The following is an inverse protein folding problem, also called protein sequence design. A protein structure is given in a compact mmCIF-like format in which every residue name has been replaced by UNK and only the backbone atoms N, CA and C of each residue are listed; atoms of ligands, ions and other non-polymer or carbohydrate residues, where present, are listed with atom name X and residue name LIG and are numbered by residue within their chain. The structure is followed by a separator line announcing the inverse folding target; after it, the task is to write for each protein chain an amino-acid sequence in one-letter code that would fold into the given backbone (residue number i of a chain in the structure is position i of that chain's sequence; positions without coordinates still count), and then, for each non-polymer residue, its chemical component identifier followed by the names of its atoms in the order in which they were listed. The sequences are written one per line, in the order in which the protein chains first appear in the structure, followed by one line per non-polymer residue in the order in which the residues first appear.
data_IF_575360143319
#
_entry.id   IF_575360143319
#
_cell.length_a   1.000
_cell.length_b   1.000
_cell.length_c   1.000
_cell.angle_alpha   90.00
_cell.angle_beta   90.00
_cell.angle_gamma   90.00
#
_symmetry.space_group_name_H-M   'P 1'
#
loop_
_entity.id
_entity.type
_entity.pdbx_description
1 polymer ?
#
# COMPACT_ATOMS: atom_id res chain seq x y z
N UNK A 1 5.60 -14.26 15.92
CA UNK A 1 5.41 -14.52 14.68
C UNK A 1 6.45 -14.45 13.69
N UNK A 2 7.52 -13.54 13.56
CA UNK A 2 8.73 -13.59 12.76
C UNK A 2 10.16 -13.76 12.89
N UNK A 3 9.74 -13.61 14.63
CA UNK A 3 11.00 -14.14 15.50
C UNK A 3 10.99 -15.59 14.80
N UNK A 4 10.17 -16.58 14.71
CA UNK A 4 9.99 -18.19 14.96
C UNK A 4 10.47 -18.75 13.56
N UNK A 5 10.23 -17.84 12.48
CA UNK A 5 11.50 -17.93 10.74
C UNK A 5 13.08 -18.04 11.45
N UNK A 6 13.91 -17.71 12.11
CA UNK A 6 15.33 -17.76 12.50
C UNK A 6 15.48 -16.33 11.70
N UNK A 7 15.26 -15.45 11.10
CA UNK A 7 14.70 -14.20 10.52
C UNK A 7 15.28 -12.80 11.36
N UNK A 8 16.42 -12.56 10.93
CA UNK A 8 16.78 -11.02 11.88
C UNK A 8 15.83 -10.18 11.80
N UNK A 9 14.88 -9.63 13.01
CA UNK A 9 14.11 -8.42 12.93
C UNK A 9 14.71 -7.41 13.29
N UNK A 10 14.36 -6.23 12.78
CA UNK A 10 14.95 -4.97 13.27
C UNK A 10 13.62 -4.02 13.81
N UNK A 11 12.88 -3.68 15.00
CA UNK A 11 11.86 -2.94 14.95
C UNK A 11 12.61 -1.41 15.03
N UNK A 12 11.93 -0.67 14.04
CA UNK A 12 12.18 1.22 13.94
C UNK A 12 11.02 1.84 14.18
N UNK A 13 11.05 2.39 15.48
CA UNK A 13 9.98 3.37 15.85
C UNK A 13 9.77 4.58 15.00
N UNK A 14 8.88 5.13 14.06
CA UNK A 14 8.54 6.24 13.36
C UNK A 14 7.35 6.85 12.93
N UNK A 15 6.99 7.81 13.56
CA UNK A 15 5.50 8.59 13.06
C UNK A 15 5.73 8.86 11.59
N UNK A 16 5.09 8.43 10.43
CA UNK A 16 5.02 8.47 9.51
C UNK A 16 3.97 9.91 8.69
N UNK A 17 3.73 10.43 10.13
CA UNK A 17 2.85 11.71 10.13
C UNK A 17 3.93 12.92 9.80
N UNK A 18 5.16 12.46 9.97
CA UNK A 18 6.26 13.45 10.45
C UNK A 18 7.35 12.99 9.33
N UNK A 19 7.48 13.36 7.89
CA UNK A 19 8.36 13.37 7.07
C UNK A 19 10.01 13.65 7.96
N UNK A 20 10.83 13.87 8.69
CA UNK A 20 11.83 14.09 9.07
C UNK A 20 12.01 12.79 9.87
N UNK A 21 10.94 12.15 10.72
CA UNK A 21 10.89 10.50 11.19
C UNK A 21 10.98 9.93 10.14
N UNK A 22 10.36 10.13 8.64
CA UNK A 22 10.28 9.30 7.51
C UNK A 22 11.73 9.00 6.61
N UNK A 23 12.62 10.53 6.73
CA UNK A 23 13.59 10.22 5.90
C UNK A 23 14.72 9.67 6.58
N UNK A 24 14.67 8.83 8.62
CA UNK A 24 15.59 8.57 9.03
C UNK A 24 15.23 7.14 9.00
N UNK A 25 13.97 6.41 7.99
CA UNK A 25 13.86 4.87 8.63
C UNK A 25 15.18 4.38 7.88
N UNK A 26 15.23 4.60 6.56
CA UNK A 26 16.07 3.63 5.64
C UNK A 26 17.54 3.87 6.16
N UNK A 27 18.18 5.23 6.52
CA UNK A 27 19.76 5.14 7.16
C UNK A 27 19.77 4.03 8.32
N UNK A 28 18.43 4.14 9.25
CA UNK A 28 18.74 3.37 10.33
C UNK A 28 18.36 1.93 10.05
N UNK A 29 17.24 1.37 9.11
CA UNK A 29 17.37 0.44 8.70
C UNK A 29 18.69 -0.68 8.11
N UNK A 30 19.42 0.34 7.27
CA UNK A 30 20.61 -0.03 6.78
C UNK A 30 21.89 -0.73 7.63
N UNK A 31 21.72 0.42 8.37
CA UNK A 31 22.69 0.12 9.66
C UNK A 31 23.00 -1.05 10.56
N UNK A 32 21.24 -1.41 11.06
CA UNK A 32 21.27 -2.38 11.60
C UNK A 32 20.91 -3.97 10.79
N UNK A 33 20.45 -3.58 9.52
CA UNK A 33 20.96 -5.11 8.60
C UNK A 33 21.57 -5.23 7.26
N UNK A 34 22.38 -3.68 7.13
CA UNK A 34 22.85 -4.37 5.66
C UNK A 34 21.99 -3.32 4.65
N UNK A 35 22.05 -3.90 3.47
CA UNK A 35 21.50 -3.85 2.25
C UNK A 35 20.17 -4.38 2.12
N UNK A 36 19.42 -3.21 2.19
CA UNK A 36 17.87 -3.57 1.84
C UNK A 36 17.57 -3.74 0.28
N UNK A 37 16.98 -4.64 -0.16
CA UNK A 37 16.75 -5.13 -1.26
C UNK A 37 15.17 -5.19 -1.81
N UNK A 38 14.19 -5.55 -0.48
CA UNK A 38 13.04 -4.66 -0.83
C UNK A 38 12.43 -3.76 -0.18
N UNK A 39 11.47 -2.61 -0.45
CA UNK A 39 10.76 -1.80 0.09
C UNK A 39 9.11 -2.17 0.16
N UNK A 40 8.74 -2.82 0.84
CA UNK A 40 6.72 -2.36 1.35
C UNK A 40 6.17 -1.33 1.95
N UNK A 41 5.67 -0.79 1.09
CA UNK A 41 4.75 0.20 1.61
C UNK A 41 3.64 -0.08 1.76
N UNK A 42 2.89 -0.19 3.10
CA UNK A 42 2.27 -1.31 3.76
C UNK A 42 1.46 -0.25 4.48
N UNK A 43 2.54 0.42 5.21
CA UNK A 43 1.56 1.50 6.41
C UNK A 43 0.87 2.68 5.71
N UNK A 44 -0.72 2.86 6.34
CA UNK A 44 -1.94 3.54 6.09
C UNK A 44 -2.77 4.24 6.84
N UNK A 45 -3.33 5.61 7.16
CA UNK A 45 -4.02 6.47 7.39
C UNK A 45 -5.51 5.94 6.52
N UNK A 46 -6.92 5.20 7.22
CA UNK A 46 -7.88 5.18 6.81
C UNK A 46 -8.93 5.98 7.64
N UNK A 47 -9.40 6.68 7.09
CA UNK A 47 -10.25 7.41 8.01
C UNK A 47 -11.33 8.00 7.15
N UNK A 48 -13.03 7.77 7.64
CA UNK A 48 -14.12 8.68 6.99
C UNK A 48 -13.94 9.96 6.97
N UNK A 49 -14.04 10.43 5.33
CA UNK A 49 -14.20 11.99 5.44
C UNK A 49 -15.14 12.13 3.85
N UNK A 50 -15.43 12.92 3.61
CA UNK A 50 -16.08 13.74 2.32
C UNK A 50 -16.08 14.88 2.33
N UNK A 51 -16.39 15.49 0.27
CA UNK A 51 -16.04 17.09 0.60
C UNK A 51 -16.58 18.26 1.33
N UNK A 52 -17.61 17.58 2.07
CA UNK A 52 -18.37 18.52 3.52
C UNK A 52 -18.25 18.59 4.58
N UNK A 53 -17.57 17.29 4.91
CA UNK A 53 -17.12 16.92 6.12
C UNK A 53 -15.52 17.03 6.33
N UNK A 54 -14.58 16.98 5.35
CA UNK A 54 -12.83 16.59 5.73
C UNK A 54 -12.75 17.94 6.47
N UNK A 55 -11.50 17.85 6.80
CA UNK A 55 -10.53 18.97 7.79
C UNK A 55 -9.39 18.45 6.94
N UNK A 56 -8.73 19.63 7.07
CA UNK A 56 -7.47 19.76 6.59
C UNK A 56 -6.21 19.22 7.74
N UNK A 57 -6.48 19.42 8.69
CA UNK A 57 -6.12 17.72 9.27
C UNK A 57 -6.09 16.26 8.90
N UNK A 58 -7.41 15.97 8.47
CA UNK A 58 -7.05 14.63 7.93
C UNK A 58 -7.00 14.40 6.50
N UNK A 59 -7.05 15.49 5.89
CA UNK A 59 -6.16 15.55 4.73
C UNK A 59 -4.75 15.40 4.64
N UNK A 60 -4.52 16.69 5.62
CA UNK A 60 -3.14 16.45 5.54
C UNK A 60 -2.33 14.83 6.08
N UNK A 61 -2.72 14.36 6.96
CA UNK A 61 -2.66 13.09 7.36
C UNK A 61 -2.52 12.43 6.82
N UNK A 62 -3.62 11.82 5.43
CA UNK A 62 -3.95 10.72 4.84
C UNK A 62 -2.73 11.18 3.60
N UNK A 63 -2.55 12.31 3.26
CA UNK A 63 -1.23 12.97 2.39
C UNK A 63 -0.10 12.23 2.83
N UNK A 64 0.08 12.99 3.68
CA UNK A 64 1.62 12.63 4.67
C UNK A 64 1.52 11.14 4.79
N UNK A 65 0.86 10.27 5.79
CA UNK A 65 1.30 8.72 6.01
C UNK A 65 1.05 7.69 4.25
N UNK A 66 0.02 8.32 3.34
CA UNK A 66 -0.02 7.05 2.33
C UNK A 66 0.18 7.50 1.58
N UNK A 67 0.97 9.08 1.16
CA UNK A 67 1.33 9.22 -0.40
C UNK A 67 3.29 10.15 0.31
N UNK A 68 3.38 10.78 0.86
CA UNK A 68 4.18 11.58 1.28
C UNK A 68 5.50 10.65 1.74
N UNK A 69 5.09 10.08 2.73
CA UNK A 69 6.25 9.38 3.27
C UNK A 69 6.41 7.84 2.62
N UNK A 70 5.52 7.31 1.60
CA UNK A 70 5.97 5.99 0.82
C UNK A 70 6.96 7.26 -0.47
N UNK A 71 6.56 8.75 -0.94
CA UNK A 71 7.72 8.63 -1.98
C UNK A 71 8.97 8.86 -1.13
N UNK A 72 9.66 9.47 0.15
CA UNK A 72 10.54 9.67 1.12
C UNK A 72 11.20 8.29 1.11
N UNK A 73 10.03 7.55 1.59
CA UNK A 73 11.18 6.05 1.62
C UNK A 73 11.58 5.66 0.19
N UNK A 74 10.82 5.56 -1.02
CA UNK A 74 11.05 5.32 -2.38
C UNK A 74 12.37 5.92 -2.09
N UNK A 75 12.85 7.28 -2.35
CA UNK A 75 13.53 8.44 -2.60
C UNK A 75 15.37 7.86 -1.55
N UNK A 76 14.79 7.42 -0.52
CA UNK A 76 15.71 6.46 0.11
C UNK A 76 16.24 5.72 0.32
N UNK A 77 15.41 4.48 -0.14
CA UNK A 77 15.43 3.63 -0.83
C UNK A 77 16.66 3.46 -2.43
N UNK A 78 15.73 4.41 -3.41
CA UNK A 78 16.28 4.54 -4.58
C UNK A 78 18.14 5.05 -4.02
N UNK A 79 18.56 5.94 -3.84
CA UNK A 79 19.61 6.48 -3.25
C UNK A 79 20.69 5.54 -2.24
N UNK A 80 20.39 4.28 -2.28
CA UNK A 80 21.16 3.16 -1.35
C UNK A 80 21.17 1.65 -1.87
N UNK A 81 19.77 1.31 -2.68
CA UNK A 81 20.17 0.36 -3.57
C UNK A 81 20.80 -0.03 -4.31
N UNK A 82 21.55 -1.64 -4.17
CA UNK A 82 22.39 -1.84 -5.30
C UNK A 82 22.67 -2.01 -6.30
N UNK A 83 23.15 -1.80 -7.46
CA UNK A 83 23.94 -1.58 -8.63
C UNK A 83 24.12 -3.10 -8.71
N UNK A 84 24.22 -3.68 -8.42
CA UNK A 84 24.64 -5.65 -9.22
C UNK A 84 23.77 -6.32 -8.57
N UNK A 85 22.18 -6.41 -7.80
CA UNK A 85 21.41 -6.91 -7.81
C UNK A 85 19.84 -5.76 -8.15
N UNK A 86 18.79 -6.18 -8.95
CA UNK A 86 17.34 -6.14 -8.69
C UNK A 86 17.13 -5.88 -7.65
N UNK A 87 16.97 -4.66 -7.27
CA UNK A 87 15.75 -4.36 -5.94
C UNK A 87 14.42 -4.18 -6.24
N UNK A 88 13.23 -4.34 -5.29
CA UNK A 88 12.23 -4.36 -5.46
C UNK A 88 11.32 -3.13 -4.69
N UNK A 89 10.12 -2.27 -5.05
CA UNK A 89 9.63 -1.85 -4.65
C UNK A 89 8.21 -2.16 -4.81
N UNK A 90 7.33 -2.62 -3.36
CA UNK A 90 5.94 -2.78 -3.55
C UNK A 90 5.07 -1.71 -2.56
N UNK A 91 4.22 -1.32 -3.58
CA UNK A 91 2.94 0.03 -2.60
C UNK A 91 1.66 -0.68 -2.55
N UNK A 92 1.32 -1.00 -1.34
CA UNK A 92 -0.14 -1.30 -0.86
C UNK A 92 -1.04 -0.12 -1.08
N UNK A 93 -1.58 -0.23 -1.85
CA UNK A 93 -2.97 0.90 -2.31
C UNK A 93 -3.93 0.30 -1.96
N UNK A 94 -5.01 0.39 -2.73
CA UNK A 94 -6.59 -0.17 -2.38
C UNK A 94 -7.67 -0.28 -4.17
N UNK A 95 -8.55 -1.59 -3.80
CA UNK A 95 -9.03 -1.30 -5.30
C UNK A 95 -10.09 0.17 -5.34
N UNK A 96 -10.12 0.82 -4.23
CA UNK A 96 -10.68 1.75 -4.25
C UNK A 96 -10.51 2.85 -5.26
N UNK A 97 -9.52 3.02 -5.82
CA UNK A 97 -8.38 3.89 -6.86
C UNK A 97 -9.36 3.10 -8.36
N UNK A 98 -9.91 2.08 -8.36
CA UNK A 98 -10.49 1.59 -9.64
C UNK A 98 -12.14 1.90 -9.43
N UNK A 99 -12.54 1.95 -8.35
CA UNK A 99 -14.53 1.78 -8.32
C UNK A 99 -14.10 3.45 -7.30
N UNK A 100 -14.46 4.61 -7.53
CA UNK A 100 -14.60 5.69 -6.92
C UNK A 100 -16.15 5.95 -5.98
N UNK A 101 -16.09 6.37 -4.59
CA UNK A 101 -17.22 6.40 -4.10
C UNK A 101 -17.24 7.91 -3.56
N UNK A 102 -18.32 8.70 -3.43
CA UNK A 102 -17.94 9.69 -2.85
C UNK A 102 -17.34 9.77 -1.43
N UNK A 103 -17.21 9.14 -0.32
CA UNK A 103 -16.83 8.84 0.46
C UNK A 103 -15.60 8.57 0.77
N UNK A 104 -14.65 8.74 1.74
CA UNK A 104 -13.05 8.31 2.17
C UNK A 104 -12.28 8.97 1.13
N UNK A 105 -12.62 9.86 0.51
CA UNK A 105 -12.36 11.22 -0.48
C UNK A 105 -10.46 11.65 -0.25
N UNK A 106 -9.77 12.28 0.99
CA UNK A 106 -8.63 12.08 1.05
C UNK A 106 -7.99 11.04 1.19
N UNK A 107 -8.64 9.78 2.04
CA UNK A 107 -7.65 8.58 1.42
C UNK A 107 -7.34 7.81 0.12
N UNK A 108 -9.08 8.54 -0.64
CA UNK A 108 -8.81 7.51 -1.96
C UNK A 108 -7.96 8.31 -3.27
N UNK A 109 -8.13 9.79 -3.09
CA UNK A 109 -6.96 10.62 -3.95
C UNK A 109 -5.51 10.27 -3.22
N UNK A 110 -5.34 10.22 -1.91
CA UNK A 110 -3.81 9.24 -1.30
C UNK A 110 -3.48 8.29 -1.90
N UNK A 111 -4.16 7.34 -2.46
CA UNK A 111 -3.83 5.97 -2.68
C UNK A 111 -4.00 6.52 -4.23
N UNK A 112 -4.68 7.00 -4.70
CA UNK A 112 -4.26 7.46 -6.58
C UNK A 112 -3.21 8.19 -6.75
N UNK A 113 -3.02 9.02 -5.80
CA UNK A 113 -1.21 9.64 -5.71
C UNK A 113 -0.67 8.54 -5.49
N UNK A 114 -0.71 7.42 -5.15
CA UNK A 114 0.56 6.35 -4.72
C UNK A 114 0.59 5.51 -6.04
N UNK A 115 -0.55 5.23 -6.39
CA UNK A 115 -0.26 4.33 -8.02
C UNK A 115 0.34 5.14 -9.06
N UNK A 116 -0.11 6.72 -9.14
CA UNK A 116 0.80 7.30 -9.66
C UNK A 116 2.13 7.59 -9.49
N UNK A 117 2.41 7.24 -8.61
CA UNK A 117 4.07 7.66 -7.92
C UNK A 117 4.50 6.27 -8.22
N UNK A 118 3.97 4.71 -8.45
CA UNK A 118 3.91 4.00 -8.83
C UNK A 118 4.92 3.41 -10.20
N UNK A 119 4.12 4.06 -10.86
CA UNK A 119 4.19 4.39 -12.15
C UNK A 119 5.38 4.80 -12.95
N UNK A 120 5.40 6.56 -12.17
CA UNK A 120 6.19 7.00 -11.85
C UNK A 120 7.78 6.61 -11.86
N UNK A 121 7.71 6.00 -10.48
CA UNK A 121 9.20 5.89 -10.14
C UNK A 121 9.41 4.56 -11.03
N UNK A 122 8.21 3.77 -11.13
CA UNK A 122 8.52 2.55 -12.44
C UNK A 122 9.53 3.00 -13.71
N UNK A 123 9.37 3.69 -14.51
CA UNK A 123 9.91 4.53 -15.38
C UNK A 123 11.32 5.46 -14.91
N UNK A 124 11.43 5.60 -13.72
CA UNK A 124 13.00 6.98 -13.50
C UNK A 124 14.19 5.79 -12.93
N UNK A 125 13.14 4.51 -11.72
CA UNK A 125 14.38 3.87 -11.47
C UNK A 125 14.80 2.51 -12.15
N UNK A 126 14.22 2.20 -13.34
CA UNK A 126 14.31 1.14 -13.94
C UNK A 126 15.55 1.49 -14.30
N UNK A 127 16.88 0.15 -14.70
CA UNK A 127 16.40 -1.15 -14.90
C UNK A 127 16.91 -1.73 -13.24
N UNK A 128 17.05 -0.96 -12.40
CA UNK A 128 18.16 -1.56 -11.13
C UNK A 128 17.14 -1.68 -10.28
N UNK A 129 15.39 -1.19 -10.07
CA UNK A 129 14.73 -1.31 -9.28
C UNK A 129 13.35 -1.08 -10.22
N UNK A 130 12.57 -2.34 -9.61
CA UNK A 130 11.12 -3.08 -10.10
C UNK A 130 10.29 -2.08 -9.31
N UNK A 131 9.03 -1.35 -9.34
CA UNK A 131 8.15 -0.49 -9.08
C UNK A 131 6.90 -1.18 -9.41
N UNK A 132 6.38 -1.57 -8.14
CA UNK A 132 4.57 -2.04 -8.27
C UNK A 132 4.00 -2.03 -7.23
N UNK A 133 2.07 -2.29 -7.59
CA UNK A 133 1.24 -1.96 -6.52
C UNK A 133 0.33 -3.36 -6.34
N UNK A 134 0.24 -3.52 -5.23
CA UNK A 134 -1.00 -4.21 -4.74
C UNK A 134 -2.45 -3.53 -4.87
N UNK A 135 -3.25 -3.78 -4.88
CA UNK A 135 -4.72 -3.50 -4.81
C UNK A 135 -5.75 -4.07 -3.74
N UNK A 136 -5.30 -4.06 -2.95
CA UNK A 136 -6.32 -5.18 -1.88
C UNK A 136 -8.29 -4.93 -1.84
N UNK A 137 -8.53 -5.57 -2.07
CA UNK A 137 -9.92 -5.69 -1.47
C UNK A 137 -9.98 -5.83 -0.29
N UNK A 138 -11.70 -6.32 0.44
CA UNK A 138 -12.22 -6.83 1.78
C UNK A 138 -11.32 -8.05 2.56
N UNK A 139 -10.44 -7.51 3.00
CA UNK A 139 -9.48 -8.44 3.53
C UNK A 139 -9.29 -8.42 5.39
N UNK A 140 -9.23 -7.60 5.74
CA UNK A 140 -9.60 -7.44 7.39
C UNK A 140 -10.11 -6.31 7.81
N UNK A 141 -11.49 -7.12 8.66
CA UNK A 141 -12.57 -5.51 9.28
C UNK A 141 -12.01 -4.36 9.52
N UNK A 142 -12.62 -3.41 9.28
CA UNK A 142 -11.85 -2.26 10.28
C UNK A 142 -12.78 -2.05 10.99
N UNK A 143 -12.03 -1.64 12.06
CA UNK A 143 -13.01 -1.10 13.40
C UNK A 143 -14.08 -0.38 13.20
N UNK A 144 -14.35 0.43 12.33
CA UNK A 144 -15.82 1.23 12.19
C UNK A 144 -16.65 -0.21 11.76
N UNK A 145 -16.42 -1.08 11.13
CA UNK A 145 -17.40 -1.85 10.63
C UNK A 145 -17.92 -2.92 11.24
N UNK A 146 -19.40 -3.14 11.11
CA UNK A 146 -20.35 -4.38 12.35
C UNK A 146 -19.35 -5.81 11.27
N UNK A 147 -19.65 -6.92 11.86
CA UNK A 147 -19.28 -8.03 10.80
C UNK A 147 -20.34 -8.14 10.04
N UNK A 148 -21.74 -8.00 10.01
CA UNK A 148 -22.92 -7.93 9.38
C UNK A 148 -22.28 -6.69 7.65
N UNK A 149 -22.06 -6.23 8.33
CA UNK A 149 -21.52 -4.79 6.99
C UNK A 149 -19.61 -5.31 6.42
N UNK A 150 -18.73 -5.99 7.03
CA UNK A 150 -18.05 -6.70 6.32
C UNK A 150 -18.14 -7.65 5.46
N UNK A 151 -19.36 -8.63 6.10
CA UNK A 151 -20.00 -9.89 5.86
C UNK A 151 -20.72 -9.91 4.19
N UNK A 152 -21.56 -8.63 4.13
CA UNK A 152 -21.84 -7.87 3.07
C UNK A 152 -21.23 -7.09 1.88
N UNK A 153 -20.32 -6.67 2.48
CA UNK A 153 -18.88 -6.11 1.39
C UNK A 153 -18.27 -7.24 0.81
N UNK A 154 -17.71 -8.70 1.47
CA UNK A 154 -17.39 -9.79 0.88
C UNK A 154 -18.46 -10.27 -0.12
N UNK A 155 -19.66 -10.58 0.18
CA UNK A 155 -20.64 -11.19 -0.53
C UNK A 155 -21.53 -10.64 -2.02
N UNK A 156 -20.67 -9.25 -1.84
CA UNK A 156 -21.01 -8.00 -2.66
C UNK A 156 -19.74 -8.02 -4.00
N UNK A 157 -18.63 -8.77 -3.64
CA UNK A 157 -17.30 -9.20 -4.75
C UNK A 157 -18.25 -10.59 -5.76
N UNK A 158 -17.34 -10.66 -6.88
CA UNK A 158 -17.36 -11.54 -7.73
C UNK A 158 -17.57 -12.90 -7.33
N UNK A 159 -16.04 -13.33 -6.62
CA UNK A 159 -16.01 -14.14 -5.81
C UNK A 159 -16.55 -14.15 -4.35
N UNK A 160 -17.28 -14.06 -4.10
CA UNK A 160 -18.05 -14.03 -2.77
C UNK A 160 -16.79 -14.35 -1.81
N UNK A 161 -15.87 -13.84 -1.60
CA UNK A 161 -14.68 -14.85 -0.72
C UNK A 161 -13.82 -13.32 -0.25
N UNK A 162 -13.61 -13.32 0.86
CA UNK A 162 -12.66 -12.29 1.49
C UNK A 162 -11.18 -12.58 0.73
N UNK A 163 -10.20 -11.68 0.53
CA UNK A 163 -9.43 -11.70 0.25
C UNK A 163 -8.45 -11.87 1.71
N UNK A 164 -7.65 -12.95 1.94
CA UNK A 164 -6.57 -13.38 2.56
C UNK A 164 -5.32 -12.87 2.94
N UNK A 165 -4.98 -12.26 3.88
CA UNK A 165 -3.12 -11.75 3.73
C UNK A 165 -2.42 -12.63 3.10
N UNK A 166 -2.35 -13.81 2.99
CA UNK A 166 -1.92 -14.84 2.46
C UNK A 166 -1.76 -14.17 1.00
N UNK A 167 -2.81 -14.52 0.22
CA UNK A 167 -3.31 -13.93 -1.08
C UNK A 167 -2.55 -12.81 -1.36
N UNK A 168 -2.22 -11.75 -0.68
CA UNK A 168 -1.48 -10.33 -0.45
C UNK A 168 0.16 -11.09 -0.39
N UNK A 169 0.34 -11.29 0.29
CA UNK A 169 2.04 -12.35 0.41
C UNK A 169 2.15 -13.39 -0.76
N UNK A 170 1.45 -13.70 -0.94
CA UNK A 170 1.65 -14.63 -2.44
C UNK A 170 1.97 -13.70 -3.65
N UNK A 171 1.28 -12.48 -3.77
CA UNK A 171 0.85 -11.75 -4.45
C UNK A 171 2.40 -10.59 -4.67
N UNK A 172 2.53 -10.56 -3.05
CA UNK A 172 4.08 -9.89 -3.10
C UNK A 172 4.99 -10.91 -3.62
N UNK A 173 5.46 -11.78 -3.19
CA UNK A 173 6.69 -12.79 -3.53
C UNK A 173 6.53 -12.97 -5.16
N UNK A 174 5.58 -13.07 -6.04
CA UNK A 174 5.48 -13.32 -6.73
C UNK A 174 5.97 -12.26 -7.73
N UNK A 175 5.29 -10.82 -7.33
CA UNK A 175 6.10 -9.48 -8.13
C UNK A 175 7.67 -9.32 -7.65
N UNK A 176 8.10 -10.17 -6.53
CA UNK A 176 9.54 -10.19 -6.15
C UNK A 176 10.45 -10.72 -6.96
N UNK A 177 9.76 -12.33 -7.34
CA UNK A 177 10.85 -13.29 -7.93
C UNK A 177 10.28 -13.10 -9.25
N UNK A 178 8.90 -12.22 -9.99
CA UNK A 178 9.19 -12.04 -11.61
C UNK A 178 10.06 -10.97 -12.37
N UNK A 179 11.16 -11.09 -12.90
CA UNK A 179 12.16 -9.96 -13.34
C UNK A 179 11.73 -9.40 -14.66
N UNK A 180 10.29 -9.45 -15.37
CA UNK A 180 9.32 -8.74 -16.44
C UNK A 180 8.91 -7.94 -16.00
N UNK A 181 7.98 -7.71 -14.58
CA UNK A 181 7.23 -6.89 -13.98
C UNK A 181 7.08 -5.65 -13.29
N UNK A 182 7.20 -4.37 -13.84
CA UNK A 182 7.45 -3.28 -13.34
C UNK A 182 6.13 -2.36 -13.74
N UNK A 183 5.98 -1.31 -12.66
CA UNK A 183 4.97 -0.12 -12.72
C UNK A 183 3.38 -0.64 -13.22
N UNK A 184 3.01 -1.94 -12.71
CA UNK A 184 2.20 -2.71 -12.27
C UNK A 184 1.52 -2.51 -11.22
N UNK A 185 -0.06 -2.39 -11.08
CA UNK A 185 -0.46 -2.61 -10.14
C UNK A 185 -1.68 -3.73 -10.27
N UNK A 186 -1.55 -4.90 -9.33
CA UNK A 186 -2.09 -5.86 -9.37
C UNK A 186 -3.37 -5.95 -8.47
N UNK A 187 -5.02 -5.75 -8.73
CA UNK A 187 -5.74 -6.09 -8.20
C UNK A 187 -5.98 -7.51 -7.21
N UNK A 188 -5.92 -7.55 -6.20
CA UNK A 188 -6.42 -8.92 -5.01
C UNK A 188 -7.21 -8.57 -4.24
N UNK A 189 -8.34 -8.28 -5.00
CA UNK A 189 -9.81 -7.75 -4.46
C UNK A 189 -11.28 -8.88 -4.46
N UNK A 190 -10.70 -10.29 -4.94
CA UNK A 190 -12.08 -10.95 -5.35
C UNK A 190 -13.19 -10.63 -6.34
N UNK A 191 -12.29 -9.44 -7.57
CA UNK A 191 -13.50 -9.04 -8.61
C UNK A 191 -14.34 -7.78 -7.63
N UNK A 192 -14.03 -7.07 -6.82
CA UNK A 192 -14.63 -6.11 -6.36
C UNK A 192 -14.64 -5.18 -7.23
N UNK A 193 -13.29 -4.78 -7.81
CA UNK A 193 -13.45 -3.70 -8.47
C UNK A 193 -14.15 -3.45 -9.89
N UNK A 194 -14.33 -4.65 -10.11
CA UNK A 194 -15.47 -5.06 -11.57
C UNK A 194 -17.15 -5.11 -11.23
N UNK A 195 -17.43 -4.92 -9.97
CA UNK A 195 -18.37 -4.65 -9.31
C UNK A 195 -19.02 -3.96 -9.55
N UNK A 196 -20.57 -3.70 -10.62
CA UNK A 196 -21.15 -2.92 -10.58
C UNK A 196 -22.34 -2.53 -9.82
N UNK A 197 -22.26 -2.83 -8.47
CA UNK A 197 -23.52 -2.51 -7.91
C UNK A 197 -23.40 -1.64 -6.89
N UNK A 198 -23.08 -0.37 -7.08
CA UNK A 198 -22.99 0.87 -6.47
C UNK A 198 -24.00 0.94 -5.48
N UNK A 199 -24.94 0.13 -4.97
CA UNK A 199 -26.19 0.34 -4.16
C UNK A 199 -26.03 -0.01 -2.78
N UNK A 200 -24.63 -0.68 -2.43
CA UNK A 200 -24.36 -1.51 -0.93
C UNK A 200 -23.20 -0.33 -0.03
N UNK A 201 -23.08 0.64 -0.67
CA UNK A 201 -21.93 1.98 -0.10
C UNK A 201 -22.32 2.67 0.56
N UNK A 202 -23.10 2.73 1.47
CA UNK A 202 -23.50 3.63 2.29
C UNK A 202 -23.18 2.93 3.83
N UNK A 203 -21.42 3.58 4.03
CA UNK A 203 -20.93 3.00 4.80
C UNK A 203 -21.52 4.19 6.05
#
# INVERSE_FOLDING_TARGET
IIEQNWVKVVLIKADLKNPKQAEKIMSLARKKLGTIDCLINNAALFEKDDIINFTTKSWDDHLNINLLAPAILIKQFAKQASKKTVSNIINIIDQRIFNLTPFFMSYTISKSGLQTLTKTMAMRLGPNIKVNAIAPGPTIKSKRQTDRHFKKQITSTLLKKPVRAEDICDTVEFLINNNSITGQIIAVDSGQNLSWNKKNEKE
#
